data_IF_322263479924
#
_entry.id   IF_322263479924
#
_cell.length_a   1.000
_cell.length_b   1.000
_cell.length_c   1.000
_cell.angle_alpha   90.00
_cell.angle_beta   90.00
_cell.angle_gamma   90.00
#
_symmetry.space_group_name_H-M   'P 1'
#
loop_
_entity.id
_entity.type
_entity.pdbx_description
1 polymer ?
#
# COMPACT_ATOMS: atom_id res chain seq x y z
N UNK A 1 33.84 17.93 -7.13
CA UNK A 1 32.99 16.87 -7.06
C UNK A 1 32.13 18.03 -5.92
N UNK A 2 30.65 18.07 -6.53
CA UNK A 2 29.59 18.76 -6.12
C UNK A 2 29.18 17.93 -4.81
N UNK A 3 29.01 18.36 -3.81
CA UNK A 3 28.38 17.59 -2.66
C UNK A 3 26.81 16.79 -3.04
N UNK A 4 26.46 17.61 -3.76
CA UNK A 4 24.82 16.81 -4.42
C UNK A 4 25.39 15.73 -5.27
N UNK A 5 26.44 15.90 -6.34
CA UNK A 5 26.36 14.66 -7.28
C UNK A 5 26.48 13.12 -6.27
N UNK A 6 27.38 13.41 -4.78
CA UNK A 6 27.85 12.57 -4.38
C UNK A 6 26.49 11.96 -3.08
N UNK A 7 25.41 12.90 -3.53
CA UNK A 7 24.54 12.18 -2.24
C UNK A 7 23.38 11.77 -3.39
N UNK A 8 23.25 12.62 -4.73
CA UNK A 8 22.37 11.28 -5.48
C UNK A 8 22.71 10.38 -6.08
N UNK A 9 24.15 10.07 -5.68
CA UNK A 9 24.90 8.98 -6.11
C UNK A 9 25.03 7.88 -5.38
N UNK A 10 24.59 8.27 -3.66
CA UNK A 10 24.71 7.72 -2.82
C UNK A 10 22.95 7.07 -2.68
N UNK A 11 22.11 7.88 -3.23
CA UNK A 11 20.52 7.89 -3.13
C UNK A 11 19.87 6.67 -4.05
N UNK A 12 20.60 6.88 -5.42
CA UNK A 12 20.69 5.84 -6.62
C UNK A 12 21.54 4.67 -6.35
N UNK A 13 22.71 4.49 -5.95
CA UNK A 13 22.93 3.06 -5.63
C UNK A 13 22.35 2.19 -4.48
N UNK A 14 21.95 2.70 -3.48
CA UNK A 14 21.46 2.52 -2.02
C UNK A 14 20.11 1.41 -2.67
N UNK A 15 18.87 2.43 -3.68
CA UNK A 15 17.64 1.92 -3.72
C UNK A 15 18.21 0.97 -4.61
N UNK A 16 19.32 0.94 -5.77
CA UNK A 16 19.51 -0.52 -6.64
C UNK A 16 20.25 -1.47 -5.86
N UNK A 17 20.72 -1.23 -5.10
CA UNK A 17 21.47 -2.10 -4.37
C UNK A 17 22.68 -2.83 -5.25
N UNK A 18 23.01 -1.49 -6.01
CA UNK A 18 24.26 -2.10 -7.13
C UNK A 18 24.85 -0.61 -7.51
N UNK A 19 25.90 -0.27 -7.40
CA UNK A 19 26.76 0.48 -8.13
C UNK A 19 26.59 0.80 -9.35
N UNK A 20 26.68 -0.83 -10.45
CA UNK A 20 25.79 -0.42 -11.54
C UNK A 20 24.99 -0.01 -12.14
N UNK A 21 23.51 -0.72 -10.97
CA UNK A 21 22.34 0.36 -11.17
C UNK A 21 22.48 1.39 -10.98
N UNK A 22 22.65 2.37 -9.53
CA UNK A 22 22.78 2.97 -9.31
C UNK A 22 23.29 4.37 -10.81
N UNK A 23 24.62 4.28 -11.13
CA UNK A 23 25.64 4.76 -12.22
C UNK A 23 24.17 4.84 -13.54
N UNK A 24 23.78 3.56 -13.88
CA UNK A 24 22.82 3.76 -15.16
C UNK A 24 21.79 4.45 -14.74
N UNK A 25 21.11 4.38 -13.51
CA UNK A 25 19.96 5.44 -13.21
C UNK A 25 20.42 7.14 -13.62
N UNK A 26 21.38 7.45 -12.61
CA UNK A 26 22.32 8.70 -13.38
C UNK A 26 22.98 9.33 -14.47
N UNK A 27 23.02 8.06 -15.29
CA UNK A 27 23.74 8.38 -16.85
C UNK A 27 24.98 8.48 -16.97
N UNK A 28 25.41 8.12 -15.79
CA UNK A 28 27.04 7.74 -15.95
C UNK A 28 27.52 6.32 -15.40
N UNK A 29 29.41 6.52 -15.52
CA UNK A 29 29.68 5.38 -15.61
C UNK A 29 30.13 4.79 -13.89
N UNK A 30 30.13 3.60 -13.96
CA UNK A 30 30.31 2.88 -12.59
C UNK A 30 31.34 3.54 -11.44
N UNK A 31 32.30 3.49 -12.47
CA UNK A 31 33.58 4.19 -12.29
C UNK A 31 33.53 5.52 -11.57
N UNK A 32 32.69 6.31 -11.89
CA UNK A 32 32.39 7.61 -11.57
C UNK A 32 31.64 7.63 -10.35
N UNK A 33 31.14 7.03 -10.10
CA UNK A 33 30.07 6.02 -9.00
C UNK A 33 30.23 6.03 -8.09
N UNK A 34 31.16 4.62 -8.15
CA UNK A 34 31.98 4.58 -7.40
C UNK A 34 33.54 5.56 -6.42
N UNK A 35 33.82 6.69 -7.28
CA UNK A 35 34.62 7.68 -7.33
C UNK A 35 33.67 8.93 -6.52
N UNK A 36 32.68 9.44 -7.01
CA UNK A 36 31.57 10.02 -5.83
C UNK A 36 31.31 9.51 -4.43
N UNK A 37 30.67 8.30 -4.51
CA UNK A 37 30.82 7.69 -3.18
C UNK A 37 32.18 7.36 -2.29
N UNK A 38 33.08 7.58 -2.72
CA UNK A 38 34.63 7.07 -1.97
C UNK A 38 34.81 8.85 -1.34
N UNK A 39 34.69 9.38 -2.00
CA UNK A 39 34.97 10.97 -1.55
C UNK A 39 34.27 11.40 -0.76
N UNK A 40 32.46 11.01 -0.91
CA UNK A 40 31.84 11.22 -0.05
C UNK A 40 32.06 10.73 1.69
N UNK A 41 32.58 9.10 1.67
CA UNK A 41 32.45 8.61 2.60
C UNK A 41 34.39 9.16 3.01
N UNK A 42 35.24 9.61 2.27
CA UNK A 42 36.44 10.67 2.99
C UNK A 42 36.05 11.76 3.21
N UNK A 43 35.42 12.67 3.04
CA UNK A 43 34.67 13.67 3.25
C UNK A 43 34.22 13.93 5.06
N UNK A 44 33.25 12.32 5.28
CA UNK A 44 33.16 12.46 6.62
C UNK A 44 33.82 11.19 7.10
N UNK A 45 34.67 11.11 6.96
CA UNK A 45 35.30 9.84 7.72
C UNK A 45 34.51 8.58 7.95
N UNK A 46 33.95 7.88 7.39
CA UNK A 46 33.23 7.31 7.74
C UNK A 46 32.67 5.93 5.90
N UNK A 47 32.69 4.82 6.50
CA UNK A 47 31.80 4.10 5.52
C UNK A 47 30.53 4.67 5.04
N UNK A 48 29.73 4.16 4.17
CA UNK A 48 28.39 4.71 3.91
C UNK A 48 28.09 2.92 3.31
N UNK A 49 28.52 2.24 2.65
CA UNK A 49 28.52 1.21 2.30
C UNK A 49 29.47 0.06 2.56
N UNK A 50 28.55 -1.34 3.07
CA UNK A 50 29.33 -2.52 3.22
C UNK A 50 28.97 -3.17 1.27
N UNK A 51 30.68 -3.52 1.03
CA UNK A 51 30.70 -3.88 -0.32
C UNK A 51 31.27 -4.91 -0.42
N UNK A 52 30.70 -5.97 -0.82
CA UNK A 52 30.61 -7.19 -1.30
C UNK A 52 30.92 -7.79 -2.86
N UNK A 53 31.49 -8.71 -2.99
CA UNK A 53 31.49 -9.19 -4.52
C UNK A 53 30.19 -9.60 -4.62
N UNK A 54 28.76 -9.52 -4.33
CA UNK A 54 27.49 -10.45 -3.84
C UNK A 54 26.49 -9.40 -3.70
N UNK A 55 27.09 -8.14 -3.02
CA UNK A 55 26.19 -7.47 -2.27
C UNK A 55 26.47 -5.72 -2.15
N UNK A 56 25.93 -5.26 -1.99
CA UNK A 56 26.13 -3.51 -1.98
C UNK A 56 24.66 -3.28 -0.59
N UNK A 57 25.15 -3.16 0.35
CA UNK A 57 24.31 -2.57 1.42
C UNK A 57 24.90 -1.47 2.47
N UNK A 58 23.77 -0.53 2.82
CA UNK A 58 24.06 0.37 3.92
C UNK A 58 24.45 0.85 5.02
N UNK A 59 25.94 1.06 5.31
CA UNK A 59 26.37 0.96 7.01
C UNK A 59 25.03 1.47 7.85
N UNK A 60 25.03 1.73 8.98
CA UNK A 60 24.18 2.21 9.94
C UNK A 60 24.56 3.48 9.31
N UNK A 61 25.75 4.44 9.16
CA UNK A 61 25.83 5.50 9.19
C UNK A 61 25.54 6.20 7.65
N UNK A 62 25.98 5.03 6.83
CA UNK A 62 25.31 4.84 5.41
C UNK A 62 23.56 5.37 5.03
N UNK A 63 22.98 4.43 6.29
CA UNK A 63 21.76 4.50 6.60
C UNK A 63 20.89 6.03 6.91
N UNK A 64 21.28 6.18 7.43
CA UNK A 64 21.09 7.53 8.45
C UNK A 64 21.56 8.81 7.77
N UNK A 65 22.54 8.78 7.12
CA UNK A 65 22.73 9.25 5.73
C UNK A 65 21.57 9.60 4.47
N UNK A 66 21.70 9.00 4.36
CA UNK A 66 20.29 7.98 3.13
C UNK A 66 19.33 8.71 3.34
N UNK A 67 18.78 8.42 4.43
CA UNK A 67 17.46 8.80 4.91
C UNK A 67 16.85 10.51 5.16
N UNK A 68 18.43 10.77 5.45
CA UNK A 68 18.39 12.59 5.57
C UNK A 68 18.53 13.19 4.19
N UNK A 69 19.65 12.52 2.98
CA UNK A 69 19.94 13.08 1.65
C UNK A 69 18.43 12.99 1.03
N UNK A 70 17.62 12.10 1.00
CA UNK A 70 16.38 11.80 0.51
C UNK A 70 15.49 13.09 0.33
N UNK A 71 15.12 13.69 1.48
CA UNK A 71 14.15 14.54 1.48
C UNK A 71 14.79 15.79 0.99
N UNK A 72 16.47 16.25 1.53
CA UNK A 72 17.02 17.27 1.08
C UNK A 72 17.12 17.65 -0.42
N UNK A 73 17.55 16.25 -1.38
CA UNK A 73 17.29 16.71 -2.55
C UNK A 73 16.10 16.60 -3.17
N UNK A 74 15.28 16.12 -3.09
CA UNK A 74 13.61 16.82 -3.58
C UNK A 74 13.37 17.97 -3.31
N UNK A 75 13.79 18.91 -2.08
CA UNK A 75 13.51 20.47 -1.73
C UNK A 75 14.52 21.04 -2.75
N UNK A 76 16.01 20.24 -3.33
CA UNK A 76 16.82 21.35 -4.34
C UNK A 76 15.71 20.75 -5.97
N UNK A 77 15.58 19.56 -6.16
CA UNK A 77 14.67 20.07 -7.01
C UNK A 77 13.37 20.39 -7.12
N UNK A 78 12.91 20.70 -6.02
CA UNK A 78 11.35 22.00 -5.84
C UNK A 78 12.36 23.06 -6.20
N UNK A 79 13.03 23.37 -5.51
CA UNK A 79 13.81 24.92 -5.92
C UNK A 79 13.66 25.15 -7.37
N UNK A 80 14.41 24.50 -8.24
CA UNK A 80 15.07 24.06 -9.69
C UNK A 80 13.72 24.15 -10.48
N UNK A 81 12.49 23.88 -9.96
CA UNK A 81 11.12 23.49 -10.41
C UNK A 81 10.80 25.04 -10.39
N UNK A 82 10.66 25.46 -9.05
CA UNK A 82 9.87 27.24 -8.82
C UNK A 82 10.74 28.20 -9.83
N UNK A 83 12.52 27.77 -9.90
CA UNK A 83 12.77 28.70 -10.87
C UNK A 83 12.61 28.70 -12.60
N UNK A 84 12.49 27.49 -12.81
CA UNK A 84 11.85 27.24 -14.71
C UNK A 84 10.35 26.98 -14.82
N UNK A 85 9.97 27.30 -13.80
CA UNK A 85 8.36 27.52 -14.26
C UNK A 85 7.63 28.36 -13.49
N UNK A 86 7.10 29.59 -13.69
CA UNK A 86 6.19 30.68 -13.33
C UNK A 86 4.67 29.89 -12.75
N UNK A 87 4.61 28.64 -13.35
CA UNK A 87 3.40 27.75 -12.94
C UNK A 87 3.72 26.68 -12.69
N UNK A 88 3.80 26.60 -11.09
CA UNK A 88 4.31 25.18 -10.54
C UNK A 88 3.90 23.94 -11.03
N UNK A 89 3.75 23.11 -12.18
CA UNK A 89 3.36 21.95 -12.15
C UNK A 89 4.49 20.65 -11.72
N UNK A 90 3.72 20.05 -11.00
CA UNK A 90 4.40 19.01 -9.98
C UNK A 90 4.63 18.00 -10.97
N UNK A 91 6.21 17.54 -10.81
CA UNK A 91 6.92 16.86 -11.32
C UNK A 91 7.46 15.21 -10.57
N UNK A 92 7.84 14.90 -10.94
CA UNK A 92 9.13 13.13 -10.20
C UNK A 92 7.92 12.17 -9.89
N UNK A 93 8.85 11.16 -9.20
CA UNK A 93 8.45 9.55 -9.50
C UNK A 93 7.88 9.52 -7.98
N UNK A 94 6.64 9.26 -8.02
CA UNK A 94 5.63 8.40 -6.60
C UNK A 94 5.59 7.34 -6.45
N UNK A 95 6.22 7.22 -5.56
CA UNK A 95 6.51 5.37 -5.90
C UNK A 95 5.38 5.13 -4.75
N UNK A 96 4.07 3.98 -4.96
CA UNK A 96 3.03 3.56 -3.93
C UNK A 96 3.45 2.37 -3.89
N UNK A 97 2.42 1.43 -2.72
CA UNK A 97 2.36 0.39 -2.74
C UNK A 97 0.93 0.51 -2.19
N UNK A 98 0.17 -0.80 -2.32
CA UNK A 98 -1.39 -0.65 -1.91
C UNK A 98 -1.86 -2.26 -2.01
N UNK A 99 -2.72 -3.02 -1.20
CA UNK A 99 -3.27 -4.25 -1.25
C UNK A 99 -3.80 -4.63 -2.77
N UNK A 100 -2.78 -5.56 -3.31
CA UNK A 100 -3.69 -6.14 -4.76
C UNK A 100 -5.14 -5.92 -5.42
N UNK A 101 -6.08 -6.32 -4.19
CA UNK A 101 -7.47 -6.27 -4.88
C UNK A 101 -7.52 -4.79 -4.94
N UNK A 102 -7.38 -3.88 -3.91
CA UNK A 102 -8.07 -2.64 -3.83
C UNK A 102 -6.85 -1.41 -4.39
N UNK A 103 -5.93 -2.05 -5.12
CA UNK A 103 -4.77 -1.02 -5.29
C UNK A 103 -4.93 -1.51 -7.32
N UNK A 104 -5.24 -2.85 -7.85
CA UNK A 104 -5.64 -2.55 -9.06
C UNK A 104 -6.95 -2.28 -9.53
N UNK A 105 -8.09 -1.56 -8.68
CA UNK A 105 -9.33 -1.22 -9.04
C UNK A 105 -9.53 0.06 -8.66
N UNK A 106 -9.85 -0.10 -7.23
CA UNK A 106 -10.67 1.39 -6.86
C UNK A 106 -9.34 2.65 -6.46
N UNK A 107 -8.14 2.18 -6.51
CA UNK A 107 -7.01 3.08 -6.09
C UNK A 107 -6.73 3.35 -7.79
N UNK A 108 -6.71 2.78 -8.75
CA UNK A 108 -6.28 3.19 -10.01
C UNK A 108 -7.56 3.86 -10.67
N UNK A 109 -8.37 3.69 -10.42
CA UNK A 109 -9.66 4.91 -10.86
C UNK A 109 -9.15 6.10 -10.39
N UNK A 110 -9.06 5.78 -8.71
CA UNK A 110 -8.72 7.23 -8.68
C UNK A 110 -7.54 8.14 -8.87
N UNK A 111 -6.51 7.18 -9.28
CA UNK A 111 -5.22 8.00 -10.03
C UNK A 111 -5.22 8.19 -11.20
N UNK A 112 -6.21 7.79 -12.09
CA UNK A 112 -6.12 8.18 -13.58
C UNK A 112 -6.28 9.87 -13.41
N UNK A 113 -7.36 10.18 -12.75
CA UNK A 113 -7.69 11.82 -12.60
C UNK A 113 -6.30 12.25 -12.18
N UNK A 114 -5.71 11.85 -11.37
CA UNK A 114 -4.49 12.97 -10.56
C UNK A 114 -3.13 12.68 -11.77
N UNK A 115 -3.45 11.52 -12.45
CA UNK A 115 -2.11 11.91 -13.68
C UNK A 115 -2.62 12.48 -14.64
N UNK A 116 -3.75 12.37 -15.16
CA UNK A 116 -4.22 13.05 -15.76
C UNK A 116 -4.30 15.10 -16.05
N UNK A 117 -4.29 15.21 -15.02
CA UNK A 117 -4.28 16.49 -14.12
C UNK A 117 -2.63 17.17 -13.91
N UNK A 118 -1.61 15.84 -13.57
CA UNK A 118 -0.15 16.17 -13.16
C UNK A 118 0.79 15.48 -14.40
N UNK A 119 0.69 15.82 -15.79
CA UNK A 119 1.26 14.77 -16.40
C UNK A 119 3.08 14.84 -16.66
N UNK A 120 3.59 15.74 -16.10
CA UNK A 120 4.78 15.42 -15.41
C UNK A 120 5.05 14.46 -14.31
N UNK A 121 4.43 14.21 -13.43
CA UNK A 121 4.01 12.55 -12.53
C UNK A 121 4.13 11.80 -12.97
N UNK A 122 5.20 10.45 -12.17
CA UNK A 122 5.25 9.36 -12.70
C UNK A 122 4.69 8.43 -11.59
N UNK A 123 3.75 8.00 -11.84
CA UNK A 123 3.59 6.62 -10.46
C UNK A 123 3.77 5.63 -10.82
N UNK A 124 5.12 5.08 -9.53
CA UNK A 124 5.36 3.63 -9.97
C UNK A 124 4.55 2.69 -9.01
N UNK A 125 3.67 1.92 -9.08
CA UNK A 125 2.91 1.63 -7.90
C UNK A 125 3.61 -0.25 -8.06
N UNK A 126 2.98 -0.79 -6.53
CA UNK A 126 4.04 -1.98 -6.24
C UNK A 126 2.30 -2.55 -5.30
N UNK A 127 1.76 -3.88 -6.02
CA UNK A 127 0.69 -4.49 -5.29
C UNK A 127 0.95 -5.68 -4.57
N UNK A 128 1.17 -5.55 -3.10
CA UNK A 128 1.38 -6.45 -2.27
C UNK A 128 0.50 -6.70 -0.90
N UNK A 129 -0.07 -7.80 -0.46
CA UNK A 129 -0.73 -7.68 0.33
C UNK A 129 -0.28 -8.16 1.81
N UNK A 130 1.43 -8.29 1.69
CA UNK A 130 2.06 -8.60 2.70
C UNK A 130 2.47 -7.01 3.24
N UNK A 131 2.64 -6.68 4.66
CA UNK A 131 3.37 -5.64 5.05
C UNK A 131 4.95 -5.14 4.58
N UNK A 132 4.97 -4.47 3.83
CA UNK A 132 5.98 -4.17 3.59
C UNK A 132 6.55 -2.73 4.13
N UNK A 133 7.93 -3.05 4.43
CA UNK A 133 8.93 -2.43 5.36
C UNK A 133 8.77 -1.04 4.12
N UNK A 134 7.99 0.06 4.58
CA UNK A 134 7.98 1.63 4.26
C UNK A 134 9.16 2.00 3.54
N UNK A 135 9.59 2.11 4.82
CA UNK A 135 10.95 2.98 4.75
C UNK A 135 12.59 2.30 4.33
N UNK A 136 12.30 1.41 4.57
CA UNK A 136 13.26 -0.25 3.41
C UNK A 136 13.14 0.02 2.43
N UNK A 137 12.20 0.03 1.92
CA UNK A 137 11.86 -0.77 0.18
C UNK A 137 11.78 1.13 -0.46
N UNK A 138 12.18 1.91 0.39
CA UNK A 138 11.89 3.34 -0.62
C UNK A 138 10.82 3.78 -1.33
N UNK A 139 9.49 3.59 -0.22
CA UNK A 139 8.37 3.26 -0.56
C UNK A 139 7.83 5.12 0.04
N UNK A 140 7.48 5.92 -0.78
CA UNK A 140 7.28 7.57 -0.79
C UNK A 140 5.59 6.95 0.22
N UNK A 141 4.57 6.51 -0.22
CA UNK A 141 3.26 6.21 0.08
C UNK A 141 2.81 4.70 0.45
N UNK A 142 2.21 4.18 1.32
CA UNK A 142 1.73 2.83 1.46
C UNK A 142 0.10 3.19 2.05
N UNK A 143 -0.69 2.74 0.91
CA UNK A 143 -2.37 2.44 1.15
C UNK A 143 -2.16 1.37 1.69
N UNK A 144 -3.46 1.14 2.65
CA UNK A 144 -3.15 -0.09 3.98
C UNK A 144 -4.47 0.02 4.69
N UNK A 145 -4.97 -1.49 4.63
CA UNK A 145 -6.09 -1.30 5.65
C UNK A 145 -5.46 -1.50 7.07
N UNK A 146 -6.40 -1.06 8.11
CA UNK A 146 -6.46 -1.91 9.27
C UNK A 146 -5.65 -0.27 10.29
N UNK A 147 -5.36 -0.75 11.56
CA UNK A 147 -4.60 0.31 12.27
C UNK A 147 -3.06 0.33 12.14
N UNK A 148 -2.23 1.03 12.51
CA UNK A 148 -0.66 1.10 12.19
C UNK A 148 -0.13 0.65 13.18
N UNK A 149 0.97 -0.37 13.45
CA UNK A 149 1.56 -0.38 14.78
C UNK A 149 3.00 0.14 15.16
N UNK A 150 3.17 0.63 13.92
CA UNK A 150 4.52 1.76 14.33
C UNK A 150 4.34 3.09 14.66
N UNK A 151 4.60 3.62 15.32
CA UNK A 151 4.66 5.30 15.23
C UNK A 151 5.55 6.26 15.22
N UNK A 152 6.85 5.65 14.25
CA UNK A 152 7.11 6.42 13.54
C UNK A 152 6.92 6.96 11.71
N UNK A 153 5.60 6.50 11.89
CA UNK A 153 4.74 6.35 10.24
C UNK A 153 3.67 7.18 10.89
N UNK A 154 2.95 8.16 9.79
CA UNK A 154 2.13 8.99 9.95
C UNK A 154 1.06 8.69 9.04
N UNK A 155 -0.24 8.13 8.93
CA UNK A 155 -1.19 7.71 8.89
C UNK A 155 -2.49 8.92 8.86
N UNK A 156 -2.89 8.80 7.57
CA UNK A 156 -3.77 9.49 7.21
C UNK A 156 -5.09 8.95 6.60
N UNK A 157 -6.23 8.79 7.30
CA UNK A 157 -7.20 8.04 7.23
C UNK A 157 -7.90 8.77 5.76
N UNK A 158 -8.31 7.88 4.93
CA UNK A 158 -8.49 7.33 3.90
C UNK A 158 -10.48 7.59 3.90
N UNK A 159 -10.55 6.20 3.59
CA UNK A 159 -12.15 5.81 4.08
C UNK A 159 -12.45 4.91 5.14
N UNK A 160 -13.34 4.85 5.40
CA UNK A 160 -14.03 3.61 6.07
C UNK A 160 -14.64 2.70 5.20
N UNK A 161 -14.74 1.29 5.29
CA UNK A 161 -15.14 0.33 4.39
C UNK A 161 -16.02 -0.45 4.93
N UNK A 162 -16.85 -0.81 4.56
CA UNK A 162 -17.63 -2.29 5.75
C UNK A 162 -17.46 -3.63 5.00
N UNK A 163 -17.33 -4.35 5.52
CA UNK A 163 -17.13 -5.64 5.65
C UNK A 163 -18.41 -6.48 5.79
N UNK A 164 -18.88 -7.07 5.04
CA UNK A 164 -20.26 -7.98 4.40
C UNK A 164 -19.94 -9.41 4.21
N UNK A 165 -21.03 -10.22 4.73
CA UNK A 165 -21.34 -11.77 4.60
C UNK A 165 -21.88 -11.83 3.17
N UNK A 166 -21.53 -12.54 2.72
CA UNK A 166 -22.05 -13.27 1.49
C UNK A 166 -22.29 -15.02 0.97
N UNK A 167 -23.27 -15.20 -0.38
CA UNK A 167 -23.16 -16.57 -0.68
C UNK A 167 -23.79 -16.25 -2.05
N UNK A 168 -23.48 -17.15 -2.73
CA UNK A 168 -24.39 -17.61 -4.15
C UNK A 168 -26.00 -17.91 -3.83
N UNK A 169 -27.00 -17.75 -4.81
CA UNK A 169 -28.22 -18.04 -4.44
C UNK A 169 -28.81 -19.45 -4.55
N UNK A 170 -27.62 -20.18 -5.39
CA UNK A 170 -27.06 -21.59 -5.61
C UNK A 170 -27.02 -22.10 -4.02
N UNK A 171 -25.99 -21.68 -3.81
CA UNK A 171 -25.35 -22.51 -2.25
C UNK A 171 -26.59 -22.26 -1.35
N UNK A 172 -27.38 -21.14 -1.11
CA UNK A 172 -28.39 -20.69 -0.31
C UNK A 172 -29.40 -21.65 -0.57
N UNK A 173 -29.75 -22.03 -1.85
CA UNK A 173 -30.66 -22.89 -2.49
C UNK A 173 -30.38 -24.41 -1.78
N UNK A 174 -29.14 -24.59 -1.56
CA UNK A 174 -29.21 -26.29 -1.72
C UNK A 174 -28.83 -26.40 -0.11
N UNK A 175 -28.35 -25.76 0.46
CA UNK A 175 -28.19 -25.54 1.98
C UNK A 175 -28.86 -24.42 3.41
N UNK A 176 -29.77 -23.82 3.05
CA UNK A 176 -30.62 -23.08 3.06
C UNK A 176 -30.44 -21.72 3.27
N UNK A 177 -30.75 -20.49 3.71
CA UNK A 177 -30.57 -19.28 3.78
C UNK A 177 -30.32 -18.92 4.97
N UNK A 178 -29.07 -18.80 5.77
CA UNK A 178 -29.04 -18.59 7.33
C UNK A 178 -29.65 -17.16 7.61
N UNK A 179 -30.87 -17.02 9.02
CA UNK A 179 -31.70 -15.71 9.46
C UNK A 179 -30.70 -15.05 10.20
N UNK A 180 -29.91 -15.80 11.30
CA UNK A 180 -29.15 -15.51 12.14
C UNK A 180 -27.18 -15.46 12.37
N UNK A 181 -26.59 -15.28 12.35
CA UNK A 181 -25.15 -15.15 12.75
C UNK A 181 -24.91 -16.50 13.15
N UNK A 182 -25.25 -17.09 13.72
CA UNK A 182 -25.32 -18.29 14.77
C UNK A 182 -25.40 -19.42 13.94
N UNK A 183 -26.22 -19.40 12.99
CA UNK A 183 -26.36 -20.60 12.00
C UNK A 183 -25.15 -20.80 10.89
N UNK A 184 -23.91 -19.98 11.49
CA UNK A 184 -23.26 -19.96 10.28
C UNK A 184 -21.88 -20.77 11.11
N UNK A 185 -21.97 -21.56 11.88
CA UNK A 185 -21.42 -22.84 12.44
C UNK A 185 -21.94 -24.18 12.03
N UNK A 186 -23.09 -24.12 11.24
CA UNK A 186 -23.26 -25.37 10.65
C UNK A 186 -22.91 -25.21 8.68
N UNK A 187 -22.45 -23.88 8.73
CA UNK A 187 -21.80 -23.59 7.08
C UNK A 187 -21.20 -23.96 7.03
N UNK A 188 -20.41 -24.54 5.54
CA UNK A 188 -19.40 -24.36 4.80
C UNK A 188 -18.97 -22.44 4.80
N UNK A 189 -18.02 -21.83 5.25
CA UNK A 189 -17.25 -20.82 5.51
C UNK A 189 -15.97 -20.77 5.01
N UNK A 190 -15.98 -19.48 3.78
CA UNK A 190 -14.60 -19.43 3.06
C UNK A 190 -13.82 -18.99 3.78
N UNK A 191 -12.31 -19.00 4.45
CA UNK A 191 -11.87 -18.01 5.37
C UNK A 191 -10.58 -17.27 4.91
N UNK A 192 -10.70 -15.84 5.41
CA UNK A 192 -9.96 -14.72 4.79
C UNK A 192 -8.71 -14.82 5.54
N UNK A 193 -7.45 -15.45 5.08
CA UNK A 193 -6.00 -15.11 5.90
C UNK A 193 -5.48 -13.87 6.23
N UNK A 194 -5.73 -13.04 5.44
CA UNK A 194 -5.25 -11.76 5.09
C UNK A 194 -5.78 -11.49 6.97
N UNK A 195 -7.06 -11.87 7.37
CA UNK A 195 -7.40 -10.81 8.39
C UNK A 195 -6.45 -11.62 9.81
N UNK A 196 -6.53 -10.46 10.87
CA UNK A 196 -6.08 -10.92 11.97
C UNK A 196 -6.55 -12.49 12.65
N UNK A 197 -7.71 -12.60 12.91
CA UNK A 197 -8.43 -13.62 13.11
C UNK A 197 -9.49 -13.77 12.36
N UNK A 198 -9.42 -15.08 11.47
CA UNK A 198 -9.81 -15.71 10.29
C UNK A 198 -10.14 -16.11 10.56
N UNK A 199 -11.23 -16.88 11.56
CA UNK A 199 -11.66 -18.24 11.93
C UNK A 199 -12.97 -17.56 12.89
N UNK A 200 -12.80 -16.46 13.52
CA UNK A 200 -13.96 -15.75 14.29
C UNK A 200 -14.48 -14.56 13.36
N UNK A 201 -15.50 -14.58 13.18
CA UNK A 201 -16.19 -13.46 12.47
C UNK A 201 -17.05 -12.75 13.90
N UNK A 202 -17.12 -11.36 13.44
CA UNK A 202 -17.46 -10.57 14.09
C UNK A 202 -18.93 -9.81 13.70
N UNK A 203 -20.04 -9.64 14.66
CA UNK A 203 -21.71 -9.58 14.36
C UNK A 203 -21.94 -8.58 15.49
N UNK A 204 -22.95 -7.77 15.27
CA UNK A 204 -23.71 -6.97 16.12
C UNK A 204 -24.94 -7.36 16.24
N UNK A 205 -24.97 -7.95 17.09
CA UNK A 205 -26.51 -8.53 17.39
C UNK A 205 -27.62 -7.78 18.72
N UNK A 206 -28.23 -7.36 18.50
CA UNK A 206 -28.97 -6.45 19.63
C UNK A 206 -27.97 -5.36 20.52
N UNK A 207 -26.92 -4.57 19.56
CA UNK A 207 -26.18 -3.81 19.71
C UNK A 207 -25.09 -4.56 20.24
N UNK A 208 -24.68 -5.44 20.86
CA UNK A 208 -23.72 -6.26 21.50
C UNK A 208 -22.73 -6.70 20.62
N UNK A 209 -20.97 -6.90 21.05
CA UNK A 209 -20.72 -7.46 19.46
C UNK A 209 -20.36 -9.30 19.84
N UNK A 210 -20.84 -9.77 18.95
CA UNK A 210 -21.03 -11.42 18.91
C UNK A 210 -19.60 -12.02 18.34
N UNK A 211 -19.11 -12.95 18.63
CA UNK A 211 -18.35 -14.15 17.67
C UNK A 211 -18.75 -14.89 17.21
N UNK A 212 -18.91 -15.23 16.07
CA UNK A 212 -19.15 -16.91 15.84
C UNK A 212 -17.72 -17.09 15.62
N UNK A 213 -17.16 -18.41 15.68
CA UNK A 213 -16.13 -19.30 14.89
C UNK A 213 -17.01 -20.22 13.91
N UNK A 214 -16.24 -19.84 13.31
CA UNK A 214 -16.53 -20.49 11.78
C UNK A 214 -15.23 -21.41 11.26
N UNK A 215 -15.79 -22.53 10.31
CA UNK A 215 -15.34 -23.30 9.39
C UNK A 215 -15.63 -23.91 8.25
N UNK A 216 -14.11 -24.11 7.42
CA UNK A 216 -14.70 -24.34 6.10
C UNK A 216 -13.59 -24.84 4.81
N UNK A 217 -14.01 -25.46 4.26
CA UNK A 217 -12.80 -26.55 3.24
C UNK A 217 -11.84 -25.20 2.44
N UNK A 218 -11.98 -23.79 2.56
CA UNK A 218 -11.39 -23.20 1.62
C UNK A 218 -10.99 -21.74 2.74
N UNK A 219 -9.90 -21.49 2.37
CA UNK A 219 -8.60 -20.35 2.82
C UNK A 219 -7.68 -19.60 1.88
N UNK A 220 -7.73 -18.32 1.58
CA UNK A 220 -6.90 -17.86 1.24
C UNK A 220 -6.95 -15.68 1.55
N UNK A 221 -5.64 -15.62 1.33
CA UNK A 221 -5.26 -14.35 1.88
C UNK A 221 -5.95 -13.41 1.21
N UNK A 222 -6.53 -14.01 -0.07
CA UNK A 222 -7.26 -12.88 -1.35
C UNK A 222 -8.63 -12.89 -1.15
N UNK A 223 -8.65 -11.33 -0.54
CA UNK A 223 -10.71 -11.34 -0.65
C UNK A 223 -11.12 -11.69 -1.91
N UNK A 224 -10.63 -11.71 -3.08
CA UNK A 224 -11.15 -12.08 -4.23
C UNK A 224 -11.50 -13.46 -4.79
N UNK A 225 -10.18 -14.20 -4.29
CA UNK A 225 -10.40 -15.52 -4.65
C UNK A 225 -11.50 -16.24 -3.61
N UNK A 226 -11.52 -15.53 -2.41
CA UNK A 226 -12.55 -15.57 -1.31
C UNK A 226 -14.01 -15.74 -1.72
N UNK A 227 -14.28 -14.51 -2.85
CA UNK A 227 -15.36 -14.01 -3.54
C UNK A 227 -15.93 -14.78 -4.55
N UNK A 228 -14.52 -14.68 -5.30
CA UNK A 228 -14.92 -16.08 -6.59
C UNK A 228 -15.64 -17.40 -5.82
N UNK A 229 -14.96 -17.83 -5.16
CA UNK A 229 -15.44 -19.13 -4.56
C UNK A 229 -17.09 -19.51 -4.26
N UNK A 230 -16.93 -18.10 -3.44
CA UNK A 230 -18.39 -17.77 -3.30
C UNK A 230 -19.42 -17.88 -4.45
N UNK A 231 -19.21 -16.91 -5.29
CA UNK A 231 -20.24 -16.99 -6.43
C UNK A 231 -20.08 -18.78 -7.05
N UNK A 232 -19.60 -19.28 -7.16
CA UNK A 232 -19.21 -20.52 -7.84
C UNK A 232 -20.04 -21.74 -6.54
N UNK A 233 -20.87 -21.44 -5.54
CA UNK A 233 -22.00 -22.20 -4.78
C UNK A 233 -20.91 -22.60 -3.56
N UNK A 234 -19.74 -22.78 -3.55
CA UNK A 234 -19.30 -23.37 -2.45
C UNK A 234 -19.53 -22.95 -1.01
N UNK A 235 -19.44 -22.13 -0.53
CA UNK A 235 -20.22 -21.37 1.07
C UNK A 235 -20.52 -20.32 0.77
N UNK A 236 -20.66 -19.69 2.18
CA UNK A 236 -20.42 -18.24 2.60
C UNK A 236 -19.20 -17.71 2.79
N UNK A 237 -18.71 -16.52 2.19
CA UNK A 237 -17.70 -15.93 2.19
C UNK A 237 -17.67 -14.32 3.02
N UNK A 238 -16.96 -13.74 4.11
CA UNK A 238 -16.72 -12.57 4.49
C UNK A 238 -15.88 -11.92 4.24
N UNK A 239 -16.01 -10.43 3.29
CA UNK A 239 -14.77 -9.67 3.13
C UNK A 239 -15.21 -8.28 2.75
N UNK A 240 -14.24 -7.14 1.78
CA UNK A 240 -14.43 -5.87 1.92
C UNK A 240 -15.93 -5.75 0.75
N UNK A 241 -17.04 -5.37 1.16
CA UNK A 241 -18.23 -4.93 0.04
C UNK A 241 -17.55 -4.40 -1.13
N UNK A 242 -16.46 -3.70 -1.52
CA UNK A 242 -16.00 -3.44 -2.95
C UNK A 242 -15.58 -4.25 -3.56
N UNK A 243 -15.19 -5.79 -3.27
CA UNK A 243 -14.53 -6.46 -4.00
C UNK A 243 -16.34 -7.66 -4.19
N UNK A 244 -16.89 -7.29 -3.26
CA UNK A 244 -18.20 -8.17 -3.59
C UNK A 244 -19.48 -7.60 -4.55
N UNK A 245 -19.08 -6.34 -4.43
CA UNK A 245 -20.52 -5.44 -5.26
C UNK A 245 -20.78 -5.69 -6.72
N UNK A 246 -19.92 -6.01 -7.66
CA UNK A 246 -19.70 -6.42 -8.97
C UNK A 246 -21.07 -8.10 -9.13
N UNK A 247 -20.39 -8.86 -8.24
CA UNK A 247 -21.23 -9.79 -8.16
C UNK A 247 -22.23 -9.57 -7.19
N UNK A 248 -22.88 -8.76 -6.58
CA UNK A 248 -24.30 -8.46 -6.13
C UNK A 248 -24.82 -7.83 -7.50
N UNK A 249 -24.50 -6.84 -7.84
CA UNK A 249 -24.73 -6.34 -9.30
C UNK A 249 -25.43 -7.51 -10.14
N UNK A 250 -24.84 -8.08 -10.41
CA UNK A 250 -24.84 -9.36 -11.53
C UNK A 250 -25.63 -10.36 -11.03
N UNK A 251 -26.34 -10.11 -9.80
CA UNK A 251 -26.90 -11.30 -9.41
C UNK A 251 -26.29 -12.66 -8.67
N UNK A 252 -25.07 -13.05 -9.25
CA UNK A 252 -24.05 -13.94 -8.63
C UNK A 252 -23.92 -14.49 -7.10
N UNK A 253 -23.83 -13.21 -6.46
CA UNK A 253 -24.05 -12.95 -4.88
C UNK A 253 -24.86 -12.36 -4.49
N UNK A 254 -25.66 -12.54 -3.30
CA UNK A 254 -26.50 -11.82 -2.44
C UNK A 254 -25.90 -11.28 -0.60
N UNK A 255 -25.62 -10.53 -0.08
CA UNK A 255 -25.50 -10.08 1.44
C UNK A 255 -26.70 -10.82 2.20
N UNK A 256 -25.56 -11.36 3.29
CA UNK A 256 -26.32 -11.60 4.50
C UNK A 256 -25.91 -11.27 5.35
N UNK A 257 -26.42 -10.95 6.70
CA UNK A 257 -26.83 -10.19 7.88
C UNK A 257 -26.42 -8.96 7.86
N UNK A 258 -26.88 -8.61 6.41
CA UNK A 258 -26.63 -6.31 6.67
C UNK A 258 -27.40 -5.83 8.04
N UNK A 259 -27.90 -6.53 8.89
CA UNK A 259 -28.62 -5.69 9.90
C UNK A 259 -27.60 -5.84 10.99
N UNK A 260 -26.53 -7.16 10.96
CA UNK A 260 -25.75 -7.59 12.23
C UNK A 260 -23.89 -7.06 11.79
N UNK A 261 -23.89 -6.00 11.04
CA UNK A 261 -23.11 -6.08 10.35
C UNK A 261 -21.82 -5.33 11.66
N UNK A 262 -20.78 -5.46 12.35
CA UNK A 262 -20.33 -4.99 13.06
C UNK A 262 -18.57 -4.57 12.76
N UNK A 263 -18.48 -4.63 11.64
CA UNK A 263 -16.48 -4.51 11.14
C UNK A 263 -16.32 -3.19 9.80
N UNK A 264 -15.95 -2.73 10.06
CA UNK A 264 -15.25 -1.48 9.61
C UNK A 264 -14.15 -1.95 9.05
N UNK A 265 -13.37 -1.87 7.94
CA UNK A 265 -12.26 -1.63 7.86
C UNK A 265 -11.96 0.01 7.57
N UNK A 266 -10.66 0.63 7.92
CA UNK A 266 -10.22 1.49 7.70
C UNK A 266 -9.13 1.59 6.64
N UNK A 267 -9.25 2.30 5.77
CA UNK A 267 -8.25 2.31 4.42
C UNK A 267 -7.04 3.81 4.90
N UNK A 268 -5.92 3.93 5.32
CA UNK A 268 -5.15 4.97 5.56
C UNK A 268 -3.93 5.06 4.53
N UNK A 269 -3.92 6.47 4.45
CA UNK A 269 -2.49 6.66 3.86
C UNK A 269 -1.35 6.51 4.69
N UNK A 270 -0.34 5.82 4.85
CA UNK A 270 0.98 5.64 5.28
C UNK A 270 2.27 5.86 5.01
N UNK A 271 2.67 7.13 5.65
CA UNK A 271 3.71 7.44 5.09
C UNK A 271 4.97 8.15 5.82
N UNK A 272 6.24 8.39 5.82
CA UNK A 272 7.06 8.64 6.74
C UNK A 272 6.98 10.16 7.16
N UNK A 273 7.12 10.18 8.68
CA UNK A 273 7.26 11.23 9.05
C UNK A 273 8.37 12.40 9.26
N UNK A 274 7.75 13.44 7.99
CA UNK A 274 9.23 14.69 7.48
C UNK A 274 8.50 15.51 7.78
N UNK A 275 9.41 16.83 8.62
CA UNK A 275 8.81 18.49 8.57
C UNK A 275 8.00 18.83 7.09
N UNK A 276 9.29 17.91 5.96
CA UNK A 276 8.72 18.40 4.80
C UNK A 276 8.57 17.67 3.68
N UNK A 277 7.38 17.28 3.99
CA UNK A 277 6.36 16.61 2.99
C UNK A 277 6.76 17.18 1.30
N UNK A 278 7.21 16.24 0.33
CA UNK A 278 7.26 16.71 -1.02
C UNK A 278 5.83 17.18 -1.89
N UNK A 279 5.94 18.29 -2.55
CA UNK A 279 4.55 18.90 -2.95
C UNK A 279 4.21 17.77 -3.39
N UNK A 280 4.33 16.90 -4.44
CA UNK A 280 3.67 15.81 -5.40
C UNK A 280 2.73 14.78 -4.71
N UNK A 281 3.38 15.01 -2.94
CA UNK A 281 2.92 13.56 -2.52
C UNK A 281 1.95 14.16 -1.53
N UNK A 282 1.91 14.97 -1.17
CA UNK A 282 0.94 16.33 -0.39
C UNK A 282 -0.20 16.08 -1.63
N UNK A 283 0.01 16.70 -2.45
CA UNK A 283 -1.08 16.91 -3.81
C UNK A 283 -1.82 15.30 -3.88
N UNK A 284 -1.15 14.14 -4.12
CA UNK A 284 -1.51 12.77 -4.08
C UNK A 284 -2.65 12.49 -3.15
N UNK A 285 -1.79 12.94 -1.96
CA UNK A 285 -3.23 12.74 -0.20
C UNK A 285 -4.11 13.53 -0.41
N UNK A 286 -4.09 14.74 -1.13
CA UNK A 286 -5.11 15.53 -1.14
C UNK A 286 -6.28 15.23 -1.53
N UNK A 287 -6.15 14.75 -3.30
CA UNK A 287 -6.36 14.16 -4.18
C UNK A 287 -7.36 12.71 -3.74
N UNK A 288 -6.71 11.99 -2.99
CA UNK A 288 -7.08 10.41 -2.68
C UNK A 288 -8.23 10.81 -1.65
N UNK A 289 -7.75 11.96 -0.80
CA UNK A 289 -8.78 12.05 0.26
C UNK A 289 -9.95 12.29 -0.51
N UNK A 290 -9.66 13.36 -1.51
CA UNK A 290 -11.02 14.23 -2.25
C UNK A 290 -12.38 12.38 -2.66
N UNK A 291 -10.87 12.33 -3.41
CA UNK A 291 -11.96 10.65 -4.04
C UNK A 291 -12.16 9.71 -3.41
N UNK A 292 -11.89 9.45 -2.26
CA UNK A 292 -11.91 8.41 -1.33
C UNK A 292 -13.65 9.28 -0.20
N UNK A 293 -13.34 10.50 -0.13
CA UNK A 293 -14.38 11.33 0.77
C UNK A 293 -15.56 10.33 0.58
N UNK A 294 -16.34 9.57 1.23
CA UNK A 294 -17.84 9.14 1.36
C UNK A 294 -18.39 9.73 2.68
#
# INVERSE_FOLDING_TARGET
>A
MDTLDGMRTLVAVARQKSFTGGAKQLGISTKLASKYIGQLESKHAALLFHRTTRSVTLTDTGRAYFERCVPLLEQIDELDDVIQHRQASLSGTIRLTAPTAFGSTKLVDALAPFLQLHPNIRVELSLSDQHVAIIDEGVDVAIRFGQLQDSTLIAKRLMRMRIVAFASPEYLARHGKPSHPSALATHNCLLQKSQVDPDNWKFKVDGQLVIVNVQGTFASNSPRAVTQMASQGLGIGMGPKYVTEPYVKDGSLQLLFEDYEANELILNAVYASNRHLPARIRALLEHLAVAFKQ
#
